data_IF_416470743926
#
_entry.id   IF_416470743926
#
_cell.length_a   1.000
_cell.length_b   1.000
_cell.length_c   1.000
_cell.angle_alpha   90.00
_cell.angle_beta   90.00
_cell.angle_gamma   90.00
#
_symmetry.space_group_name_H-M   'P 1'
#
loop_
_entity.id
_entity.type
_entity.pdbx_description
1 polymer ?
#
# COMPACT_ATOMS: atom_id res chain seq x y z
N UNK A 1 0.59 48.64 -5.49
CA UNK A 1 0.21 46.46 -5.69
C UNK A 1 -0.65 46.92 -6.75
N UNK A 2 0.06 46.55 -8.08
CA UNK A 2 -1.11 46.34 -9.41
C UNK A 2 -1.51 45.80 -8.85
N UNK A 3 -3.02 45.25 -9.82
CA UNK A 3 -3.84 44.54 -9.44
C UNK A 3 -3.49 42.90 -10.30
N UNK A 4 -2.73 42.92 -10.55
CA UNK A 4 -1.99 41.65 -11.27
C UNK A 4 -0.77 41.07 -9.89
N UNK A 5 -0.16 41.85 -9.49
CA UNK A 5 -0.08 40.70 -8.15
C UNK A 5 -0.61 40.32 -6.89
N UNK A 6 -1.68 41.03 -6.91
CA UNK A 6 -2.75 41.04 -6.10
C UNK A 6 -3.79 39.34 -6.84
N UNK A 7 -3.47 39.07 -7.85
CA UNK A 7 -4.44 38.04 -8.66
C UNK A 7 -3.16 36.61 -8.78
N UNK A 8 -1.95 37.40 -8.64
CA UNK A 8 -0.83 36.16 -8.50
C UNK A 8 -0.53 35.43 -6.86
N UNK A 9 -0.88 36.64 -6.27
CA UNK A 9 -1.39 35.73 -4.60
C UNK A 9 -2.28 35.00 -4.22
N UNK A 10 -2.94 35.79 -4.84
CA UNK A 10 -4.26 34.67 -4.30
C UNK A 10 -4.53 33.24 -5.24
N UNK A 11 -3.77 33.04 -6.66
CA UNK A 11 -3.60 32.00 -7.48
C UNK A 11 -2.95 30.91 -6.32
N UNK A 12 -1.36 31.32 -6.01
CA UNK A 12 -0.15 30.79 -5.05
C UNK A 12 -1.02 30.18 -3.45
N UNK A 13 -2.06 31.17 -2.79
CA UNK A 13 -2.45 30.60 -1.46
C UNK A 13 -3.41 29.99 -1.47
N UNK A 14 -4.46 29.71 -2.83
CA UNK A 14 -5.37 28.57 -3.40
C UNK A 14 -4.68 27.45 -3.65
N UNK A 15 -3.40 27.43 -4.53
CA UNK A 15 -2.74 26.37 -4.89
C UNK A 15 -2.30 25.75 -3.71
N UNK A 16 -1.24 26.70 -2.64
CA UNK A 16 -1.22 25.97 -1.85
C UNK A 16 -2.26 25.00 -0.41
N UNK A 17 -3.02 25.31 -0.65
CA UNK A 17 -4.47 25.04 0.11
C UNK A 17 -4.76 24.05 0.01
N UNK A 18 -4.98 24.30 -1.27
CA UNK A 18 -5.51 22.91 -2.30
C UNK A 18 -4.63 21.88 -2.65
N UNK A 19 -3.44 22.12 -2.33
CA UNK A 19 -2.22 20.90 -2.64
C UNK A 19 -2.49 19.93 -1.26
N UNK A 20 -2.51 20.87 0.18
CA UNK A 20 -2.38 20.63 1.37
C UNK A 20 -3.63 19.83 1.82
N UNK A 21 -5.22 20.66 1.39
CA UNK A 21 -6.68 19.69 1.57
C UNK A 21 -6.26 18.04 0.91
N UNK A 22 -5.66 18.40 -0.48
CA UNK A 22 -6.07 17.34 -1.53
C UNK A 22 -4.92 16.24 -1.05
N UNK A 23 -3.89 16.36 -0.13
CA UNK A 23 -2.78 15.53 0.58
C UNK A 23 -3.88 15.11 1.62
N UNK A 24 -4.63 15.60 2.55
CA UNK A 24 -5.32 15.30 3.57
C UNK A 24 -6.25 14.12 3.15
N UNK A 25 -6.93 14.23 1.88
CA UNK A 25 -7.99 13.98 1.60
C UNK A 25 -7.46 12.50 0.40
N UNK A 26 -6.29 12.49 -0.03
CA UNK A 26 -5.32 11.50 -0.77
C UNK A 26 -4.55 10.50 0.25
N UNK A 27 -4.40 11.42 1.12
CA UNK A 27 -3.68 10.31 2.86
C UNK A 27 -4.31 9.22 3.11
N UNK A 28 -5.06 8.64 2.70
CA UNK A 28 -5.88 7.14 2.98
C UNK A 28 -6.05 6.33 1.72
N UNK A 29 -5.10 6.81 0.49
CA UNK A 29 -4.53 6.08 -0.52
C UNK A 29 -2.92 6.11 -1.12
N UNK A 30 -2.55 5.05 0.13
CA UNK A 30 -1.38 4.62 0.07
C UNK A 30 -0.36 4.83 -1.15
N UNK A 31 1.19 5.68 -1.14
CA UNK A 31 2.06 5.63 -1.89
C UNK A 31 2.74 3.74 -1.70
N UNK A 32 2.57 2.98 -2.71
CA UNK A 32 2.40 1.89 -2.93
C UNK A 32 3.28 1.23 -3.71
N UNK A 33 4.36 2.08 -3.68
CA UNK A 33 5.48 1.79 -4.20
C UNK A 33 6.50 1.09 -3.56
N UNK A 34 7.24 -0.26 -3.43
CA UNK A 34 7.48 -1.10 -2.90
C UNK A 34 7.36 -1.66 -1.46
N UNK A 35 6.82 -2.71 -1.26
CA UNK A 35 7.00 -3.68 -0.44
C UNK A 35 6.56 -3.07 1.49
N UNK A 36 5.92 -3.79 1.94
CA UNK A 36 5.17 -3.97 3.55
C UNK A 36 4.17 -3.41 3.76
N UNK A 37 3.12 -3.57 3.61
CA UNK A 37 1.62 -3.40 3.85
C UNK A 37 1.95 -3.40 5.61
N UNK A 38 2.32 -2.02 6.25
CA UNK A 38 1.74 -2.19 7.83
C UNK A 38 0.16 -2.01 7.84
N UNK A 39 -0.68 -3.41 7.65
CA UNK A 39 -1.79 -2.98 8.18
C UNK A 39 -2.55 -4.61 9.08
N UNK A 40 -1.92 -4.45 10.04
CA UNK A 40 -2.64 -5.51 11.07
C UNK A 40 -3.13 -6.81 10.85
N UNK A 41 -2.69 -7.47 9.48
CA UNK A 41 -3.32 -8.48 8.74
C UNK A 41 -1.61 -9.44 9.72
N UNK A 42 -2.23 -10.55 10.06
CA UNK A 42 -0.81 -11.97 10.65
C UNK A 42 -0.51 -11.87 9.78
N UNK A 43 1.15 -11.76 9.77
CA UNK A 43 2.23 -12.71 8.94
C UNK A 43 1.79 -14.08 8.86
N UNK A 44 1.92 -14.40 7.88
CA UNK A 44 1.56 -16.20 8.02
C UNK A 44 2.70 -16.52 8.52
N UNK A 45 2.82 -17.52 9.32
CA UNK A 45 4.53 -18.18 9.76
C UNK A 45 5.08 -18.77 8.68
N UNK A 46 4.36 -19.72 7.80
CA UNK A 46 4.46 -20.35 6.78
C UNK A 46 3.47 -20.66 6.03
N UNK A 47 3.89 -21.65 4.76
CA UNK A 47 2.91 -21.38 3.30
C UNK A 47 3.35 -23.49 3.07
N UNK A 48 2.07 -23.82 3.11
CA UNK A 48 1.77 -25.54 3.00
C UNK A 48 1.03 -26.07 1.54
N UNK A 49 1.36 -27.01 1.33
CA UNK A 49 0.86 -27.47 -0.25
C UNK A 49 -0.36 -28.13 0.61
N UNK A 50 -1.85 -28.18 -0.38
CA UNK A 50 -2.94 -28.47 -0.09
C UNK A 50 -3.20 -30.29 0.34
N UNK A 51 -2.28 -30.77 -0.43
CA UNK A 51 -2.35 -31.91 -0.80
C UNK A 51 -1.24 -32.71 0.38
N UNK A 52 -0.05 -31.83 1.13
CA UNK A 52 0.85 -32.45 1.40
C UNK A 52 1.20 -31.47 2.72
N UNK A 53 1.21 -31.55 4.26
CA UNK A 53 1.31 -31.11 5.03
C UNK A 53 2.74 -30.44 5.50
N UNK A 54 3.43 -31.78 4.88
CA UNK A 54 5.04 -32.10 5.06
C UNK A 54 5.64 -30.83 4.30
N UNK A 55 5.10 -30.53 2.78
CA UNK A 55 5.68 -29.87 2.28
C UNK A 55 5.45 -27.89 2.56
N UNK A 56 6.66 -27.56 3.22
CA UNK A 56 6.10 -26.24 4.06
C UNK A 56 7.35 -25.24 3.54
N UNK A 57 6.66 -24.38 3.40
CA UNK A 57 7.54 -22.66 2.69
C UNK A 57 7.83 -21.60 3.32
N UNK A 58 8.60 -20.77 3.70
CA UNK A 58 8.45 -19.51 4.42
C UNK A 58 7.85 -18.17 3.50
N UNK A 59 7.14 -18.42 2.27
CA UNK A 59 7.16 -17.33 0.93
C UNK A 59 6.10 -18.25 0.29
N UNK A 60 4.88 -17.01 0.27
CA UNK A 60 4.27 -17.58 -1.04
C UNK A 60 4.42 -18.16 -2.40
N UNK A 61 3.31 -19.07 -3.14
CA UNK A 61 4.05 -19.43 -4.46
C UNK A 61 3.16 -20.72 -4.66
N UNK A 62 3.67 -21.40 -5.81
CA UNK A 62 2.92 -23.17 -5.93
C UNK A 62 4.03 -23.87 -5.65
N UNK A 63 3.22 -25.25 -5.12
CA UNK A 63 3.85 -26.46 -4.94
C UNK A 63 4.74 -27.02 -6.28
N UNK A 64 5.58 -27.92 -6.15
CA UNK A 64 6.01 -28.56 -7.30
C UNK A 64 4.77 -29.39 -8.14
N UNK A 65 3.70 -29.47 -7.41
CA UNK A 65 3.21 -29.93 -8.72
C UNK A 65 1.71 -28.73 -9.28
N UNK A 66 2.36 -27.44 -8.96
CA UNK A 66 1.68 -26.63 -9.67
C UNK A 66 0.26 -25.28 -8.91
N UNK A 67 0.09 -25.68 -7.74
CA UNK A 67 -0.92 -25.51 -6.89
C UNK A 67 -0.67 -24.72 -6.17
N UNK A 68 -1.44 -23.43 -5.78
CA UNK A 68 -1.49 -22.30 -4.67
C UNK A 68 -0.78 -23.31 -3.34
N UNK A 69 0.15 -22.42 -2.92
CA UNK A 69 0.13 -22.74 -0.93
C UNK A 69 -0.58 -22.26 -0.31
N UNK A 70 -1.04 -22.63 1.06
CA UNK A 70 -1.75 -22.41 1.69
C UNK A 70 -1.20 -21.28 3.13
N UNK A 71 -1.21 -20.11 3.37
CA UNK A 71 -0.81 -20.00 4.59
C UNK A 71 -1.63 -20.69 6.03
N UNK A 72 -0.67 -20.79 6.36
CA UNK A 72 -0.95 -20.78 7.96
C UNK A 72 -0.35 -19.70 8.93
N UNK A 73 -0.93 -19.50 10.05
CA UNK A 73 -0.94 -18.49 11.14
C UNK A 73 -0.54 -19.48 12.16
N UNK A 74 -0.01 -18.40 13.08
CA UNK A 74 0.32 -18.87 14.80
C UNK A 74 -1.43 -18.74 15.56
#
# INVERSE_FOLDING_TARGET
MSTNTKTIIAIIIGAALGAGALSLYQGTGSNSNSNEATSGEKKPLYWVAPMDSNYRRDKPGKSPMGMDLIPVYE
#
